data_IF_956197644125
#
_entry.id   IF_956197644125
#
_cell.length_a   1.000
_cell.length_b   1.000
_cell.length_c   1.000
_cell.angle_alpha   90.00
_cell.angle_beta   90.00
_cell.angle_gamma   90.00
#
_symmetry.space_group_name_H-M   'P 1'
#
loop_
_entity.id
_entity.type
_entity.pdbx_description
1 polymer ?
#
# COMPACT_ATOMS: atom_id res chain seq x y z
N UNK A 1 0.53 3.96 -15.60
CA UNK A 1 1.30 3.16 -14.76
C UNK A 1 2.35 4.13 -13.91
N UNK A 2 2.45 3.50 -12.65
CA UNK A 2 3.18 4.76 -12.21
C UNK A 2 3.77 3.49 -11.05
N UNK A 3 5.33 3.96 -11.09
CA UNK A 3 6.47 2.53 -10.28
C UNK A 3 6.91 4.13 -9.27
N UNK A 4 6.93 3.55 -8.02
CA UNK A 4 7.75 3.79 -6.61
C UNK A 4 8.88 3.11 -6.47
N UNK A 5 9.34 3.49 -5.66
CA UNK A 5 10.51 2.80 -5.25
C UNK A 5 10.98 3.03 -3.55
N UNK A 6 10.55 1.94 -3.09
CA UNK A 6 10.99 2.01 -1.66
C UNK A 6 12.02 1.25 -0.91
N UNK A 7 12.85 2.15 -0.64
CA UNK A 7 14.14 1.76 0.53
C UNK A 7 13.99 1.33 1.35
N UNK A 8 14.83 0.31 2.38
CA UNK A 8 14.88 0.45 3.96
C UNK A 8 14.13 1.53 4.84
N UNK A 9 13.51 1.93 5.42
CA UNK A 9 13.02 2.89 6.32
C UNK A 9 11.89 3.51 6.00
N UNK A 10 11.67 3.90 4.60
CA UNK A 10 10.74 4.50 3.59
C UNK A 10 10.08 3.43 3.38
N UNK A 11 8.28 4.29 3.51
CA UNK A 11 7.57 3.28 3.34
C UNK A 11 6.59 4.40 2.90
N UNK A 12 5.07 3.83 1.63
CA UNK A 12 4.40 5.05 1.45
C UNK A 12 3.47 5.53 2.29
N UNK A 13 3.28 6.97 2.65
CA UNK A 13 2.23 7.24 3.71
C UNK A 13 0.40 6.93 3.50
N UNK A 14 0.48 7.00 4.75
CA UNK A 14 -0.94 6.08 4.27
C UNK A 14 -1.91 7.36 3.13
N UNK A 15 -2.60 6.42 1.90
CA UNK A 15 -3.40 7.65 1.34
C UNK A 15 -4.37 7.08 1.03
N UNK A 16 -5.61 7.49 0.62
CA UNK A 16 -6.69 7.25 -0.31
C UNK A 16 -7.11 8.08 -1.47
N UNK A 17 -7.73 6.61 -2.66
CA UNK A 17 -7.75 7.72 -3.98
C UNK A 17 -8.84 7.35 -4.00
N UNK A 18 -9.21 7.95 -5.38
CA UNK A 18 -10.55 7.79 -6.14
C UNK A 18 -10.90 7.26 -7.17
N UNK A 19 -10.26 6.43 -7.65
CA UNK A 19 -10.05 5.51 -8.41
C UNK A 19 -9.80 3.68 -7.81
N UNK A 20 -10.52 2.84 -8.56
CA UNK A 20 -10.19 1.32 -7.89
C UNK A 20 -8.22 1.18 -8.33
N UNK A 21 -7.56 1.08 -7.73
CA UNK A 21 -5.82 1.02 -8.03
C UNK A 21 -5.18 -0.83 -7.40
N UNK A 22 -4.83 -1.16 -8.56
CA UNK A 22 -3.94 -2.09 -8.50
C UNK A 22 -2.60 -2.16 -8.08
N UNK A 23 -2.04 -2.68 -7.41
CA UNK A 23 -0.75 -2.57 -6.81
C UNK A 23 -0.24 -3.98 -7.02
N UNK A 24 1.06 -3.97 -7.63
CA UNK A 24 1.73 -5.03 -7.57
C UNK A 24 3.42 -4.90 -7.05
N UNK A 25 4.02 -5.62 -7.12
CA UNK A 25 5.95 -5.46 -6.62
C UNK A 25 6.40 -5.92 -8.41
N UNK A 26 7.05 -4.88 -8.46
CA UNK A 26 7.63 -4.88 -10.27
C UNK A 26 8.99 -5.90 -9.91
N UNK A 27 9.38 -4.86 -8.87
CA UNK A 27 11.39 -5.56 -9.05
C UNK A 27 11.43 -5.16 -7.66
N UNK A 28 12.43 -6.15 -7.13
CA UNK A 28 13.04 -6.04 -5.68
C UNK A 28 12.40 -6.92 -4.92
N UNK A 29 12.54 -6.48 -3.55
CA UNK A 29 12.16 -7.35 -2.09
C UNK A 29 10.33 -7.02 -2.00
N UNK A 30 10.42 -8.27 -1.16
CA UNK A 30 8.74 -8.45 -0.95
C UNK A 30 8.29 -7.09 -0.35
N UNK A 31 7.43 -6.33 -0.73
CA UNK A 31 6.42 -5.87 0.24
C UNK A 31 5.38 -5.86 1.35
N UNK A 32 5.05 -5.70 2.23
CA UNK A 32 3.93 -5.54 3.04
C UNK A 32 3.11 -3.89 2.71
N UNK A 33 1.68 -4.47 2.59
CA UNK A 33 1.14 -3.42 1.89
C UNK A 33 -0.47 -4.15 2.58
N UNK A 34 -0.53 -2.28 3.45
CA UNK A 34 -1.84 -2.54 4.64
C UNK A 34 -3.05 -2.29 3.96
N UNK A 35 -4.03 -2.36 3.84
CA UNK A 35 -5.44 -1.60 3.60
C UNK A 35 -6.84 -1.72 4.48
N UNK A 36 -7.10 -0.64 4.81
CA UNK A 36 -7.92 -0.30 5.08
C UNK A 36 -9.31 0.60 4.57
N UNK A 37 -10.64 -0.24 4.80
CA UNK A 37 -11.46 0.25 4.35
C UNK A 37 -12.23 1.29 4.80
N UNK A 38 -12.20 1.76 6.10
CA UNK A 38 -12.43 2.71 6.46
C UNK A 38 -11.80 3.73 7.70
N UNK A 39 -10.63 3.13 7.58
CA UNK A 39 -9.62 3.91 8.66
C UNK A 39 -9.63 3.53 10.10
N UNK A 40 -10.05 2.15 10.13
CA UNK A 40 -10.41 1.94 11.80
C UNK A 40 -10.14 0.17 11.79
N UNK A 41 -10.03 -0.91 10.43
CA UNK A 41 -9.99 -1.99 10.48
C UNK A 41 -8.62 -1.88 9.31
N UNK A 42 -7.74 -2.52 9.56
CA UNK A 42 -6.59 -2.85 8.86
C UNK A 42 -6.32 -4.25 8.49
N UNK A 43 -5.99 -4.31 7.31
CA UNK A 43 -5.38 -5.60 7.12
C UNK A 43 -4.07 -5.46 6.16
N UNK A 44 -3.17 -6.39 6.71
CA UNK A 44 -1.96 -6.57 5.78
C UNK A 44 -1.24 -7.80 5.39
N UNK A 45 -1.13 -7.38 3.66
CA UNK A 45 -0.41 -8.46 2.65
C UNK A 45 0.51 -8.50 2.54
N UNK A 46 1.47 -9.88 2.32
CA UNK A 46 2.78 -9.76 2.00
C UNK A 46 2.71 -10.07 0.58
N UNK A 47 3.35 -8.95 -0.34
CA UNK A 47 3.38 -9.47 -1.83
C UNK A 47 4.73 -9.40 -2.41
N UNK A 48 5.10 -10.70 -3.44
CA UNK A 48 6.77 -10.25 -3.85
C UNK A 48 5.87 -10.10 -5.37
N UNK A 49 7.26 -10.22 -5.89
CA UNK A 49 7.21 -10.28 -7.80
C UNK A 49 6.50 -11.36 -8.65
N UNK A 50 6.31 -12.64 -7.53
CA UNK A 50 5.68 -13.56 -8.35
C UNK A 50 3.89 -13.28 -7.59
N UNK A 51 3.91 -12.45 -6.80
CA UNK A 51 2.47 -13.05 -6.35
C UNK A 51 1.34 -11.77 -7.40
N UNK A 52 0.26 -12.24 -7.49
CA UNK A 52 -0.85 -11.04 -8.37
C UNK A 52 -1.24 -10.08 -7.64
N UNK A 53 -1.56 -9.01 -8.33
CA UNK A 53 -1.45 -7.66 -7.71
C UNK A 53 -2.53 -7.93 -7.20
N UNK A 54 -2.43 -6.76 -5.99
CA UNK A 54 -3.74 -6.70 -4.88
C UNK A 54 -4.67 -5.70 -5.47
N UNK A 55 -5.84 -5.53 -5.49
CA UNK A 55 -6.64 -4.54 -5.82
C UNK A 55 -7.21 -3.57 -4.48
N UNK A 56 -6.89 -2.65 -4.71
CA UNK A 56 -7.53 -1.43 -3.60
C UNK A 56 -8.75 -0.52 -4.06
N UNK A 57 -9.95 -1.34 -3.40
CA UNK A 57 -10.99 -0.72 -3.95
C UNK A 57 -10.46 1.26 -3.76
N UNK A 58 -11.57 1.75 -4.57
CA UNK A 58 -11.76 3.36 -4.47
C UNK A 58 -11.86 3.63 -3.18
N UNK A 59 -11.22 4.79 -2.38
CA UNK A 59 -12.00 5.62 -1.07
C UNK A 59 -11.04 4.24 -0.13
N UNK A 60 -10.06 3.88 -0.02
CA UNK A 60 -9.82 2.77 0.79
C UNK A 60 -8.65 3.26 1.11
N UNK A 61 -8.13 3.15 2.04
CA UNK A 61 -6.77 3.72 2.91
C UNK A 61 -5.83 2.54 2.72
N UNK A 62 -4.71 2.87 2.12
CA UNK A 62 -3.28 2.39 2.34
C UNK A 62 -1.94 2.24 2.24
N UNK A 63 -1.21 1.72 2.40
CA UNK A 63 0.35 2.26 2.82
C UNK A 63 0.97 0.45 1.92
N UNK A 64 1.95 1.34 1.87
CA UNK A 64 3.27 -0.20 1.24
C UNK A 64 4.51 0.23 2.24
N UNK A 65 5.29 -0.54 2.74
CA UNK A 65 6.77 -0.44 2.78
C UNK A 65 7.56 -2.09 2.27
N UNK A 66 8.98 -1.81 2.36
CA UNK A 66 9.91 -2.63 1.69
C UNK A 66 9.78 -3.52 3.55
N UNK A 67 10.42 -5.31 2.68
CA UNK A 67 10.22 -5.74 4.14
C UNK A 67 11.72 -5.75 3.72
N UNK A 68 12.44 -6.16 2.68
CA UNK A 68 13.50 -5.96 2.90
C UNK A 68 14.78 -5.01 2.75
N UNK A 69 14.96 -4.78 1.47
CA UNK A 69 16.47 -3.33 1.37
C UNK A 69 15.87 -2.73 0.09
N UNK A 70 15.00 -3.10 -0.31
CA UNK A 70 14.54 -2.30 -1.76
C UNK A 70 13.60 -2.81 -2.57
N UNK A 71 12.62 -2.49 -2.84
CA UNK A 71 11.54 -2.77 -4.01
C UNK A 71 10.91 -1.67 -4.80
N UNK A 72 10.67 -2.32 -6.00
CA UNK A 72 9.88 -0.93 -6.71
C UNK A 72 8.63 -1.54 -7.18
N UNK A 73 7.57 -0.42 -6.64
CA UNK A 73 6.19 -1.01 -6.48
C UNK A 73 5.53 -0.30 -7.89
N UNK A 74 4.19 -1.02 -8.52
CA UNK A 74 3.79 -0.64 -9.50
C UNK A 74 2.09 -0.65 -9.55
N UNK A 75 2.16 0.62 -9.60
CA UNK A 75 0.38 1.48 -9.33
C UNK A 75 -0.22 1.22 -10.52
N UNK A 76 -1.64 1.28 -10.95
CA UNK A 76 -1.91 0.81 -12.22
C UNK A 76 -3.77 1.28 -11.57
N UNK A 77 -4.44 2.12 -11.62
CA UNK A 77 -3.99 4.15 -12.94
C UNK A 77 -2.95 4.33 -12.02
N UNK A 78 -2.20 5.03 -12.96
CA UNK A 78 -1.78 6.80 -12.00
C UNK A 78 -2.33 8.13 -12.34
N UNK A 79 -3.75 8.10 -12.68
CA UNK A 79 -4.06 9.27 -13.27
C UNK A 79 -5.48 9.12 -11.91
N UNK A 80 -5.00 9.51 -10.80
CA UNK A 80 -6.09 9.42 -9.52
C UNK A 80 -6.24 10.81 -8.65
N UNK A 81 -6.90 11.27 -7.83
CA UNK A 81 -6.53 11.83 -7.32
C UNK A 81 -6.16 11.32 -5.77
N UNK A 82 -5.47 11.85 -4.82
CA UNK A 82 -5.21 10.98 -3.73
C UNK A 82 -4.90 12.14 -2.31
N UNK A 83 -5.73 11.90 -1.28
CA UNK A 83 -5.67 12.20 0.22
C UNK A 83 -4.58 11.09 0.61
N UNK A 84 -3.91 12.01 1.34
CA UNK A 84 -2.72 11.78 2.09
C UNK A 84 -2.65 12.25 3.54
N UNK A 85 -2.46 11.01 4.26
CA UNK A 85 -3.17 10.88 6.08
C UNK A 85 -1.85 11.74 6.30
N UNK A 86 -1.88 13.02 7.65
CA UNK A 86 -1.07 13.20 8.01
C UNK A 86 0.22 12.13 8.76
N UNK A 87 1.20 12.41 9.22
CA UNK A 87 2.20 11.28 9.29
C UNK A 87 1.37 10.98 10.47
N UNK A 88 1.17 11.55 11.87
CA UNK A 88 0.87 10.89 12.78
C UNK A 88 -0.19 9.64 12.67
N UNK A 89 -1.40 9.90 11.74
CA UNK A 89 -2.47 8.98 11.46
C UNK A 89 -2.38 7.81 11.00
N UNK A 90 -2.55 6.68 11.93
CA UNK A 90 -2.59 4.88 11.46
C UNK A 90 -3.92 4.66 11.66
N UNK A 91 -4.30 3.55 10.72
CA UNK A 91 -5.89 2.93 11.21
C UNK A 91 -5.23 1.91 12.25
N UNK A 92 -6.57 1.13 13.13
CA UNK A 92 -6.13 0.85 14.05
C UNK A 92 -6.21 -0.50 13.61
N UNK A 93 -5.40 -1.58 13.16
CA UNK A 93 -5.26 -3.09 13.22
C UNK A 93 -6.16 -3.72 13.42
N UNK A 94 -6.97 -4.54 12.86
CA UNK A 94 -7.67 -5.46 13.18
C UNK A 94 -7.58 -6.35 13.98
N UNK A 95 -6.84 -7.06 13.99
CA UNK A 95 -6.15 -8.40 14.79
C UNK A 95 -5.92 -8.00 15.64
N UNK A 96 -5.60 -8.07 15.69
CA UNK A 96 -4.44 -7.93 16.64
C UNK A 96 -4.63 -8.79 17.48
N UNK A 97 -5.13 -9.40 17.57
CA UNK A 97 -4.55 -9.55 18.73
C UNK A 97 -5.22 -10.55 19.25
N UNK A 98 -6.11 -10.03 19.68
CA UNK A 98 -6.47 -10.32 20.25
C UNK A 98 -6.98 -11.42 20.17
#
# INVERSE_FOLDING_TARGET
MRLVDLSLDEFISWRRVDKDVSLSVHHGDPVVMTVSPNGNDAQSHHISTVSEPILVPAHYWYSAETIGVASTIKLVPDDHSEDIAPEWWHPVPRDKGR
#
